data_IF_319275437703
#
_entry.id   IF_319275437703
#
_cell.length_a   1.000
_cell.length_b   1.000
_cell.length_c   1.000
_cell.angle_alpha   90.00
_cell.angle_beta   90.00
_cell.angle_gamma   90.00
#
_symmetry.space_group_name_H-M   'P 1'
#
loop_
_entity.id
_entity.type
_entity.pdbx_description
1 polymer ?
#
# COMPACT_ATOMS: atom_id res chain seq x y z
N UNK A 1 26.24 -5.23 -3.62
CA UNK A 1 25.33 -5.08 -2.69
C UNK A 1 24.71 -3.55 -2.66
N UNK A 2 23.27 -4.19 -2.76
CA UNK A 2 22.14 -3.41 -2.41
C UNK A 2 21.59 -2.02 -1.08
N UNK A 3 21.28 -0.92 -1.17
CA UNK A 3 20.34 -1.07 0.39
C UNK A 3 19.61 0.10 -0.54
N UNK A 4 18.55 0.12 0.09
CA UNK A 4 17.33 0.98 -0.54
C UNK A 4 16.22 1.68 1.10
N UNK A 5 15.80 2.65 1.05
CA UNK A 5 15.38 3.25 1.42
C UNK A 5 13.64 3.86 1.74
N UNK A 6 12.73 3.33 2.05
CA UNK A 6 11.95 3.88 1.53
C UNK A 6 10.93 4.18 3.47
N UNK A 7 9.96 5.11 2.96
CA UNK A 7 9.48 6.36 3.90
C UNK A 7 7.79 5.92 3.41
N UNK A 8 7.18 6.04 4.47
CA UNK A 8 5.22 6.11 4.34
C UNK A 8 4.53 6.87 5.69
N UNK A 9 3.98 7.66 5.50
CA UNK A 9 3.11 7.83 6.73
C UNK A 9 2.03 6.94 7.04
N UNK A 10 1.60 6.44 8.45
CA UNK A 10 0.85 6.02 8.83
C UNK A 10 -0.19 6.79 9.38
N UNK A 11 -1.56 5.54 9.92
CA UNK A 11 -2.55 6.08 9.76
C UNK A 11 -2.86 6.88 11.04
N UNK A 12 -1.85 6.82 12.28
CA UNK A 12 -1.26 7.99 13.22
C UNK A 12 -0.84 9.52 12.58
N UNK A 13 -0.62 9.32 10.96
CA UNK A 13 0.25 10.77 10.54
C UNK A 13 1.89 10.40 10.61
N UNK A 14 2.47 9.35 11.55
CA UNK A 14 3.92 9.39 12.16
C UNK A 14 4.49 9.13 10.85
N UNK A 15 6.10 9.16 10.31
CA UNK A 15 6.46 8.70 9.16
C UNK A 15 7.16 7.29 9.89
N UNK A 16 7.28 6.14 8.88
CA UNK A 16 7.41 5.01 9.00
C UNK A 16 8.40 4.88 8.21
N UNK A 17 10.02 4.25 8.47
CA UNK A 17 10.74 4.17 7.80
C UNK A 17 11.39 2.96 7.68
N UNK A 18 11.91 2.38 6.22
CA UNK A 18 12.43 1.04 5.86
C UNK A 18 13.48 0.87 5.16
N UNK A 19 14.33 0.50 5.75
CA UNK A 19 15.35 -0.17 5.08
C UNK A 19 15.52 -2.07 4.64
N UNK A 20 15.89 -1.80 3.26
CA UNK A 20 15.60 -3.17 2.39
C UNK A 20 17.42 -3.50 1.97
N UNK A 21 18.12 -3.98 2.14
CA UNK A 21 19.48 -4.57 1.76
C UNK A 21 19.70 -5.64 1.77
N UNK A 22 20.11 -6.39 0.63
CA UNK A 22 20.88 -7.49 0.65
C UNK A 22 22.53 -7.49 0.50
N UNK A 23 23.15 -8.76 0.84
CA UNK A 23 24.42 -9.44 1.02
C UNK A 23 24.88 -10.76 1.16
N UNK A 24 26.11 -10.51 0.63
CA UNK A 24 26.88 -12.25 -0.04
C UNK A 24 27.69 -12.51 1.13
N UNK A 25 27.49 -13.77 1.44
CA UNK A 25 28.84 -14.50 2.19
C UNK A 25 28.61 -16.06 1.69
N UNK A 26 29.99 -16.49 1.03
CA UNK A 26 30.14 -17.50 0.94
C UNK A 26 29.33 -17.92 0.05
N UNK A 27 28.76 -17.88 -1.40
CA UNK A 27 27.65 -17.64 -2.01
C UNK A 27 26.28 -17.87 -1.32
N UNK A 28 25.89 -17.63 -0.29
CA UNK A 28 24.66 -17.42 0.07
C UNK A 28 24.14 -15.89 0.17
N UNK A 29 23.16 -15.65 -0.05
CA UNK A 29 22.36 -14.16 0.01
C UNK A 29 21.26 -14.38 0.64
N UNK A 30 21.74 -12.73 1.82
CA UNK A 30 20.74 -12.47 2.90
C UNK A 30 20.31 -11.37 2.18
N UNK A 31 18.89 -10.85 2.32
CA UNK A 31 17.92 -10.13 2.51
C UNK A 31 17.62 -9.75 3.81
N UNK A 32 17.97 -8.25 4.44
CA UNK A 32 17.53 -7.87 5.44
C UNK A 32 16.93 -6.99 5.26
N UNK A 33 15.84 -6.75 6.26
CA UNK A 33 14.88 -5.46 6.69
C UNK A 33 14.71 -5.19 7.97
N UNK A 34 14.64 -3.75 8.14
CA UNK A 34 14.54 -2.94 9.01
C UNK A 34 13.41 -2.09 8.78
N UNK A 35 12.65 -1.79 9.88
CA UNK A 35 11.58 -1.00 10.17
C UNK A 35 11.84 0.01 11.40
N UNK A 36 11.26 1.18 11.40
CA UNK A 36 11.44 2.16 12.59
C UNK A 36 10.38 3.40 12.37
N UNK A 37 9.82 4.34 13.44
CA UNK A 37 9.44 5.30 13.36
C UNK A 37 10.72 6.30 13.21
N UNK A 38 10.57 7.46 12.06
CA UNK A 38 11.40 8.06 12.29
C UNK A 38 12.16 8.35 13.09
N UNK A 39 13.42 9.10 13.31
CA UNK A 39 14.40 9.10 14.83
C UNK A 39 13.76 7.80 16.26
N UNK A 40 13.30 6.66 15.26
CA UNK A 40 12.90 5.93 16.67
C UNK A 40 13.76 4.53 16.24
N UNK A 41 13.33 3.56 17.52
CA UNK A 41 14.33 2.50 17.50
C UNK A 41 14.21 1.36 16.00
N UNK A 42 15.08 1.14 15.88
CA UNK A 42 15.03 0.45 14.69
C UNK A 42 14.81 -1.03 15.10
N UNK A 43 13.92 -2.12 14.44
CA UNK A 43 13.41 -2.80 14.74
C UNK A 43 14.08 -3.97 13.56
N UNK A 44 14.70 -5.06 13.75
CA UNK A 44 15.40 -6.19 12.65
C UNK A 44 14.28 -6.96 12.45
N UNK A 45 13.72 -7.14 11.32
CA UNK A 45 12.97 -8.17 10.75
C UNK A 45 13.79 -9.75 10.39
N UNK A 46 12.73 -10.77 10.24
CA UNK A 46 13.61 -11.85 9.95
C UNK A 46 14.31 -11.85 8.76
N UNK A 47 15.90 -12.09 8.39
CA UNK A 47 16.27 -12.87 7.87
C UNK A 47 15.86 -13.15 6.64
N UNK A 48 15.90 -13.37 5.36
CA UNK A 48 15.79 -13.83 4.25
C UNK A 48 17.01 -14.54 3.45
N UNK A 49 17.00 -15.95 3.76
CA UNK A 49 18.04 -16.78 3.25
C UNK A 49 18.33 -17.42 2.22
N UNK A 50 18.93 -16.97 1.23
CA UNK A 50 18.73 -17.97 -0.12
C UNK A 50 20.14 -18.35 -0.55
N UNK A 51 20.32 -19.24 -0.50
CA UNK A 51 21.22 -20.87 -0.40
C UNK A 51 21.47 -21.10 -2.00
N UNK A 52 19.89 -21.09 -2.41
CA UNK A 52 19.66 -21.72 -3.80
C UNK A 52 19.07 -21.20 -4.81
N UNK A 53 19.13 -21.34 -6.11
CA UNK A 53 18.20 -20.91 -6.82
C UNK A 53 16.71 -21.78 -6.86
N UNK A 54 16.27 -21.20 -7.94
CA UNK A 54 15.14 -21.80 -8.52
C UNK A 54 14.52 -21.35 -9.76
N UNK A 55 14.61 -22.76 -10.84
CA UNK A 55 13.61 -22.58 -11.95
C UNK A 55 15.19 -21.94 -12.94
N UNK A 56 16.08 -22.86 -12.85
CA UNK A 56 17.09 -22.34 -13.82
C UNK A 56 17.78 -21.00 -13.29
N UNK A 57 18.04 -20.49 -12.07
CA UNK A 57 18.23 -19.14 -11.50
C UNK A 57 19.31 -19.65 -10.43
N UNK A 58 20.57 -18.81 -10.36
CA UNK A 58 21.70 -19.17 -9.53
C UNK A 58 20.73 -18.46 -8.17
N UNK A 59 21.52 -18.34 -7.19
CA UNK A 59 21.26 -18.30 -6.24
C UNK A 59 21.18 -16.21 -5.96
N UNK A 60 22.40 -16.15 -6.76
CA UNK A 60 22.19 -14.39 -7.43
C UNK A 60 21.16 -13.96 -7.52
N UNK A 61 21.14 -14.28 -8.84
CA UNK A 61 19.59 -13.73 -9.98
C UNK A 61 17.96 -14.32 -8.86
N UNK A 62 18.00 -15.37 -7.78
CA UNK A 62 16.95 -15.53 -7.01
C UNK A 62 16.89 -14.43 -5.95
N UNK A 63 18.18 -14.31 -5.48
CA UNK A 63 18.28 -13.20 -3.97
C UNK A 63 17.62 -11.78 -5.08
N UNK A 64 17.67 -11.49 -5.99
CA UNK A 64 17.88 -10.15 -7.09
C UNK A 64 16.08 -10.45 -7.68
N UNK A 65 15.89 -11.05 -7.74
CA UNK A 65 13.94 -11.02 -8.02
C UNK A 65 13.50 -11.03 -6.81
N UNK A 66 13.76 -11.72 -5.43
CA UNK A 66 13.56 -11.50 -4.18
C UNK A 66 13.13 -10.36 -3.47
N UNK A 67 14.59 -9.74 -4.04
CA UNK A 67 14.65 -8.31 -3.70
C UNK A 67 13.56 -7.47 -4.06
N UNK A 68 13.90 -7.01 -5.30
CA UNK A 68 12.54 -6.75 -6.46
C UNK A 68 11.50 -6.79 -5.76
N UNK A 69 10.69 -8.06 -5.37
CA UNK A 69 9.71 -8.37 -5.36
C UNK A 69 9.10 -7.49 -3.94
N UNK A 70 9.74 -7.41 -2.80
CA UNK A 70 10.07 -6.71 -1.64
C UNK A 70 9.91 -5.53 -1.69
N UNK A 71 10.65 -4.82 -2.61
CA UNK A 71 10.54 -3.11 -3.26
C UNK A 71 9.45 -2.90 -3.79
N UNK A 72 8.83 -3.69 -4.20
CA UNK A 72 7.63 -3.47 -5.08
C UNK A 72 6.55 -3.63 -3.96
N UNK A 73 6.65 -4.67 -3.01
CA UNK A 73 5.56 -4.91 -2.33
C UNK A 73 5.58 -3.69 -1.45
N UNK A 74 6.57 -3.10 -1.10
CA UNK A 74 6.52 -1.29 -0.47
C UNK A 74 6.22 -0.35 -0.97
N UNK A 75 6.26 -0.29 -2.38
CA UNK A 75 5.45 0.51 -2.90
C UNK A 75 4.52 0.58 -3.32
N UNK A 76 4.03 -0.26 -3.52
CA UNK A 76 2.79 -1.03 -3.44
C UNK A 76 1.92 -0.81 -2.26
N UNK A 77 2.39 -0.33 -1.61
CA UNK A 77 1.75 -0.34 0.08
C UNK A 77 1.80 1.48 0.01
N UNK A 78 2.23 1.86 -0.83
CA UNK A 78 2.78 3.91 -0.69
C UNK A 78 3.85 4.44 -0.01
N UNK A 79 4.92 3.19 0.33
CA UNK A 79 5.86 3.63 0.01
C UNK A 79 6.73 4.39 -0.71
N UNK A 80 7.12 5.34 -0.38
CA UNK A 80 8.41 6.28 -0.92
C UNK A 80 9.50 5.74 -1.00
N UNK A 81 10.36 5.80 -2.61
CA UNK A 81 11.69 5.39 -2.34
C UNK A 81 12.47 7.12 -1.74
N UNK A 82 13.54 6.54 -1.18
CA UNK A 82 14.17 7.74 -0.89
C UNK A 82 16.24 7.49 -0.65
N UNK A 83 16.59 8.08 -1.15
CA UNK A 83 18.43 8.84 -1.46
C UNK A 83 18.98 8.02 -0.27
N UNK A 84 19.09 8.34 0.96
CA UNK A 84 19.69 8.73 1.71
C UNK A 84 18.89 8.24 2.97
N UNK A 85 19.98 7.65 4.38
CA UNK A 85 19.16 7.01 5.62
C UNK A 85 18.09 8.24 5.56
N UNK A 86 16.92 7.71 6.25
CA UNK A 86 15.73 8.77 6.23
C UNK A 86 15.84 9.35 7.80
N UNK A 87 16.59 8.98 8.62
CA UNK A 87 17.06 10.12 10.09
C UNK A 87 17.91 11.11 9.44
N UNK A 88 18.53 10.82 8.58
CA UNK A 88 19.71 11.90 7.82
C UNK A 88 18.74 12.87 7.19
N UNK A 89 17.46 13.27 7.28
CA UNK A 89 16.20 14.20 7.01
C UNK A 89 15.71 14.53 8.03
N UNK A 90 15.61 15.84 7.77
CA UNK A 90 13.92 16.45 8.89
C UNK A 90 12.99 15.99 9.26
N UNK A 91 11.75 15.67 9.50
CA UNK A 91 10.83 15.86 9.40
C UNK A 91 9.50 16.44 8.57
N UNK A 92 10.41 17.79 8.37
CA UNK A 92 9.49 18.97 7.21
C UNK A 92 10.16 18.08 6.00
N UNK A 93 11.54 18.05 5.68
CA UNK A 93 11.96 17.54 4.40
C UNK A 93 11.19 15.83 4.09
N UNK A 94 11.16 15.20 4.84
CA UNK A 94 10.21 14.21 4.78
C UNK A 94 9.04 14.27 4.45
N UNK A 95 8.47 14.95 5.07
CA UNK A 95 7.06 15.61 4.53
C UNK A 95 6.75 15.94 3.21
N UNK A 96 7.77 16.59 2.94
CA UNK A 96 7.43 17.31 1.44
C UNK A 96 7.68 16.11 0.10
N UNK A 97 7.90 14.59 0.77
CA UNK A 97 8.00 13.75 -0.24
C UNK A 97 7.07 13.15 -0.25
N UNK A 98 5.97 13.17 0.88
CA UNK A 98 5.35 12.31 1.36
C UNK A 98 3.43 13.03 1.00
N UNK A 99 2.30 12.18 0.83
CA UNK A 99 1.13 12.64 1.18
C UNK A 99 0.93 13.42 2.31
N UNK A 100 -0.30 14.02 2.08
CA UNK A 100 -0.73 14.54 3.32
C UNK A 100 -1.09 13.13 4.29
N UNK A 101 -1.49 13.63 5.29
CA UNK A 101 -2.13 12.79 6.40
C UNK A 101 -3.30 12.11 6.22
N UNK A 102 -3.64 11.01 5.85
CA UNK A 102 -4.58 9.96 5.46
C UNK A 102 -5.02 9.79 3.86
N UNK A 103 -4.13 10.29 3.10
CA UNK A 103 -4.16 10.09 1.97
C UNK A 103 -3.09 9.19 1.11
N UNK A 104 -4.05 8.65 -0.13
CA UNK A 104 -3.02 7.67 -0.93
C UNK A 104 -1.83 8.44 -1.43
N UNK A 105 -1.06 7.78 -2.35
CA UNK A 105 0.07 8.20 -2.91
C UNK A 105 -0.44 8.96 -4.01
N UNK A 106 -1.61 9.17 -4.68
CA UNK A 106 -2.36 10.38 -5.64
C UNK A 106 -3.36 11.45 -4.70
N UNK A 107 -3.00 11.61 -3.20
CA UNK A 107 -3.58 12.70 -2.42
C UNK A 107 -5.04 12.59 -2.32
N UNK A 108 -5.16 11.28 -2.69
CA UNK A 108 -6.98 10.66 -2.56
C UNK A 108 -7.02 10.50 -0.48
N UNK A 109 -8.17 11.13 -0.13
CA UNK A 109 -8.15 10.08 1.13
C UNK A 109 -8.55 8.79 1.51
N UNK A 110 -7.13 8.29 2.09
CA UNK A 110 -7.79 6.49 2.30
C UNK A 110 -8.32 6.32 3.02
N UNK A 111 -8.97 5.03 2.38
CA UNK A 111 -10.50 4.00 3.09
C UNK A 111 -10.33 4.10 4.52
N UNK A 112 -11.32 4.13 4.97
CA UNK A 112 -11.91 3.69 6.21
C UNK A 112 -11.44 2.05 6.01
N UNK A 113 -10.92 1.73 7.11
CA UNK A 113 -10.59 0.22 7.63
C UNK A 113 -11.45 -0.07 8.57
N UNK A 114 -12.29 -1.45 8.62
CA UNK A 114 -13.12 -1.96 8.98
C UNK A 114 -11.99 -2.76 10.60
N UNK A 115 -12.20 -2.81 11.63
CA UNK A 115 -11.34 -3.40 12.58
C UNK A 115 -12.26 -4.96 12.85
N UNK A 116 -11.39 -5.83 12.86
CA UNK A 116 -11.74 -7.17 13.19
C UNK A 116 -12.74 -7.38 14.17
N UNK A 117 -13.48 -8.13 14.45
CA UNK A 117 -14.23 -7.75 16.04
C UNK A 117 -13.58 -8.79 16.84
N UNK A 118 -12.69 -9.43 16.75
CA UNK A 118 -12.09 -10.42 17.82
C UNK A 118 -10.54 -8.73 18.46
N UNK A 119 -10.05 -8.03 17.76
CA UNK A 119 -9.04 -7.02 18.42
C UNK A 119 -10.02 -5.69 18.45
N UNK A 120 -11.66 -5.88 18.76
CA UNK A 120 -12.36 -4.78 19.70
C UNK A 120 -12.46 -5.22 20.84
N UNK A 121 -11.87 -4.36 21.68
CA UNK A 121 -12.83 -4.69 23.06
C UNK A 121 -14.37 -4.52 23.22
N UNK A 122 -14.84 -5.74 23.99
CA UNK A 122 -15.95 -5.53 24.75
C UNK A 122 -16.49 -4.80 24.64
N UNK A 123 -16.37 -4.12 25.63
CA UNK A 123 -17.03 -2.67 25.94
C UNK A 123 -17.03 -1.74 25.21
N UNK A 124 -16.22 -1.70 24.17
CA UNK A 124 -16.92 -1.05 22.68
C UNK A 124 -18.06 -1.27 21.94
N UNK A 125 -18.20 -2.81 21.67
CA UNK A 125 -19.05 -3.70 21.18
C UNK A 125 -20.60 -3.05 22.07
N UNK A 126 -20.22 -3.24 23.53
CA UNK A 126 -21.19 -3.34 24.08
C UNK A 126 -21.99 -1.50 23.86
N UNK A 127 -21.41 -0.86 23.82
CA UNK A 127 -21.71 1.16 23.70
C UNK A 127 -22.48 0.97 22.42
N UNK A 128 -23.05 0.30 21.22
CA UNK A 128 -23.25 0.57 19.81
C UNK A 128 -24.60 -0.20 19.93
N UNK A 129 -25.89 0.27 19.74
CA UNK A 129 -27.13 -0.04 20.39
C UNK A 129 -27.84 -0.76 19.61
N UNK A 130 -27.09 -0.81 18.22
CA UNK A 130 -27.84 -1.43 17.61
C UNK A 130 -26.49 -1.48 16.21
N UNK A 131 -26.68 -3.14 15.24
CA UNK A 131 -25.72 -3.46 14.92
C UNK A 131 -26.16 -3.48 13.23
N UNK A 132 -25.60 -3.39 12.23
CA UNK A 132 -26.12 -3.52 10.74
C UNK A 132 -25.10 -4.99 10.14
N UNK A 133 -25.76 -5.76 9.47
CA UNK A 133 -25.13 -6.74 9.05
C UNK A 133 -25.48 -6.97 7.56
N UNK A 134 -24.12 -6.89 6.60
CA UNK A 134 -24.19 -6.74 5.31
C UNK A 134 -23.37 -8.23 4.87
N UNK A 135 -23.53 -8.50 3.31
CA UNK A 135 -22.44 -9.60 2.59
C UNK A 135 -21.17 -8.90 2.69
N UNK A 136 -20.43 -9.84 3.31
CA UNK A 136 -19.04 -9.20 2.63
C UNK A 136 -18.71 -9.83 0.90
N UNK A 137 -18.20 -9.17 0.19
CA UNK A 137 -17.94 -9.24 -1.02
C UNK A 137 -16.60 -9.54 -1.00
N UNK A 138 -16.36 -10.73 -1.51
CA UNK A 138 -14.94 -11.12 -1.89
C UNK A 138 -14.21 -10.25 -3.60
N UNK A 139 -14.03 -9.06 -3.43
CA UNK A 139 -13.68 -8.09 -4.62
C UNK A 139 -12.49 -7.91 -4.24
N UNK A 140 -11.78 -7.06 -5.40
CA UNK A 140 -10.48 -6.01 -5.02
C UNK A 140 -11.29 -4.39 -4.94
N UNK A 141 -10.56 -3.91 -3.63
CA UNK A 141 -11.54 -2.69 -3.42
C UNK A 141 -11.17 -1.47 -4.34
N UNK A 142 -11.91 -0.73 -4.44
CA UNK A 142 -11.80 0.00 -5.85
C UNK A 142 -12.41 1.25 -5.58
N UNK A 143 -11.60 2.63 -5.47
CA UNK A 143 -12.31 4.18 -5.37
C UNK A 143 -12.34 4.93 -6.91
N UNK A 144 -13.34 5.38 -6.86
CA UNK A 144 -13.74 6.00 -7.86
C UNK A 144 -13.82 7.61 -7.27
N UNK A 145 -13.17 8.58 -8.33
CA UNK A 145 -13.02 10.07 -7.81
C UNK A 145 -12.34 11.00 -8.82
N UNK A 146 -12.96 12.33 -8.76
CA UNK A 146 -12.98 13.13 -10.06
C UNK A 146 -11.40 13.90 -9.71
N UNK A 147 -10.69 14.38 -10.61
CA UNK A 147 -9.63 15.29 -10.47
C UNK A 147 -10.21 16.52 -11.18
N UNK A 148 -11.16 16.47 -11.76
CA UNK A 148 -11.69 18.39 -12.55
C UNK A 148 -11.33 18.21 -14.05
N UNK A 149 -11.31 17.25 -14.53
CA UNK A 149 -11.10 16.84 -15.77
C UNK A 149 -11.87 15.29 -16.55
N UNK A 150 -11.09 13.97 -15.32
CA UNK A 150 -11.74 12.89 -15.99
C UNK A 150 -11.94 11.87 -14.51
N UNK A 151 -12.52 11.13 -14.98
CA UNK A 151 -12.81 10.25 -13.45
C UNK A 151 -11.61 9.61 -13.78
N UNK A 152 -11.11 9.04 -12.16
CA UNK A 152 -9.86 8.13 -11.64
C UNK A 152 -10.44 7.22 -11.16
N UNK A 153 -9.84 5.62 -10.96
CA UNK A 153 -10.05 4.42 -10.35
C UNK A 153 -8.47 4.36 -10.06
N UNK A 154 -8.70 4.29 -8.56
CA UNK A 154 -7.37 3.36 -7.34
C UNK A 154 -7.72 2.28 -6.63
N UNK A 155 -6.54 1.71 -6.18
CA UNK A 155 -6.71 0.68 -5.12
C UNK A 155 -6.85 0.97 -4.26
N UNK A 156 -6.95 0.58 -2.88
CA UNK A 156 -6.60 1.24 -1.44
C UNK A 156 -5.46 1.54 -1.18
N UNK A 157 -4.38 1.45 -1.87
CA UNK A 157 -3.03 1.89 -1.60
C UNK A 157 -2.75 3.15 -2.85
N UNK A 158 -3.85 3.18 -3.36
CA UNK A 158 -3.15 4.36 -4.59
C UNK A 158 -2.91 3.40 -5.91
N UNK A 159 -2.86 2.55 -5.73
CA UNK A 159 -2.49 1.69 -7.79
C UNK A 159 -3.48 2.26 -8.32
N UNK A 160 -3.10 2.82 -9.69
CA UNK A 160 -4.00 2.88 -10.79
C UNK A 160 -5.26 1.70 -11.62
N UNK A 161 -6.06 1.74 -11.65
CA UNK A 161 -6.50 0.74 -12.21
C UNK A 161 -7.54 1.45 -13.94
N UNK A 162 -7.50 2.52 -14.28
CA UNK A 162 -7.87 3.40 -14.99
C UNK A 162 -7.93 2.84 -16.66
N UNK A 163 -6.68 2.41 -16.80
CA UNK A 163 -7.13 1.30 -18.40
C UNK A 163 -7.63 -0.01 -17.87
N UNK A 164 -7.73 -0.69 -17.01
CA UNK A 164 -7.97 -1.69 -16.71
C UNK A 164 -10.09 -1.29 -16.67
N UNK A 165 -10.22 -0.39 -16.27
CA UNK A 165 -11.67 0.05 -16.17
C UNK A 165 -11.76 1.55 -16.82
N UNK A 166 -11.40 1.65 -17.94
CA UNK A 166 -11.70 2.48 -18.87
C UNK A 166 -13.36 2.44 -19.59
N UNK A 167 -13.44 1.18 -19.89
CA UNK A 167 -14.74 0.99 -20.66
C UNK A 167 -16.01 1.41 -19.54
N UNK A 168 -15.36 1.65 -17.57
CA UNK A 168 -16.64 2.06 -16.76
C UNK A 168 -16.50 3.52 -16.72
N UNK A 169 -15.17 4.07 -16.66
CA UNK A 169 -14.78 5.29 -16.78
C UNK A 169 -15.56 6.42 -17.49
N UNK A 170 -15.45 5.84 -18.61
CA UNK A 170 -16.15 6.75 -20.08
C UNK A 170 -17.75 7.09 -20.12
N UNK A 171 -18.14 6.11 -18.70
CA UNK A 171 -19.50 5.79 -18.96
C UNK A 171 -19.88 7.76 -18.78
N UNK A 172 -21.08 8.46 -19.46
CA UNK A 172 -21.23 9.65 -19.37
C UNK A 172 -22.17 9.78 -18.35
N UNK A 173 -22.94 8.97 -18.03
CA UNK A 173 -24.07 9.14 -16.41
C UNK A 173 -22.86 9.27 -15.64
N UNK A 174 -21.61 8.62 -15.37
CA UNK A 174 -21.13 8.45 -14.20
C UNK A 174 -19.99 9.89 -14.03
N UNK A 175 -19.89 10.22 -15.57
CA UNK A 175 -19.25 11.63 -15.90
C UNK A 175 -19.82 12.95 -15.37
N UNK A 176 -21.20 13.07 -15.82
CA UNK A 176 -22.04 13.81 -15.28
C UNK A 176 -22.14 14.17 -13.93
N UNK A 177 -22.50 12.67 -13.31
CA UNK A 177 -22.52 12.74 -11.69
C UNK A 177 -21.32 13.57 -11.03
N UNK A 178 -20.07 13.22 -11.19
CA UNK A 178 -18.92 13.43 -10.73
C UNK A 178 -18.57 15.51 -11.12
N UNK A 179 -18.72 15.19 -12.22
CA UNK A 179 -19.11 16.46 -13.00
C UNK A 179 -19.93 17.55 -11.90
N UNK A 180 -20.80 17.31 -11.29
CA UNK A 180 -22.00 18.05 -10.62
C UNK A 180 -21.50 17.90 -8.85
N UNK A 181 -20.87 16.71 -8.81
CA UNK A 181 -20.26 15.77 -7.24
C UNK A 181 -18.53 15.86 -7.02
N UNK A 182 -17.81 17.19 -7.86
CA UNK A 182 -16.51 17.02 -7.50
C UNK A 182 -15.65 16.14 -6.43
N UNK A 183 -16.48 16.68 -5.21
CA UNK A 183 -15.74 16.52 -3.93
C UNK A 183 -16.01 15.04 -3.31
N UNK A 184 -16.93 14.01 -4.27
CA UNK A 184 -17.35 12.82 -3.96
C UNK A 184 -16.23 11.75 -4.31
N UNK A 185 -15.80 10.64 -2.81
CA UNK A 185 -15.05 9.62 -3.65
C UNK A 185 -16.12 8.11 -3.40
N UNK A 186 -16.48 7.48 -4.79
CA UNK A 186 -17.08 6.37 -4.74
C UNK A 186 -16.34 5.32 -4.17
N UNK A 187 -16.41 4.51 -3.08
CA UNK A 187 -15.55 3.74 -2.31
C UNK A 187 -16.37 2.72 -2.65
N UNK A 188 -15.79 1.08 -3.16
CA UNK A 188 -16.43 0.18 -3.94
C UNK A 188 -15.81 -1.01 -3.89
N UNK A 189 -16.17 -2.31 -4.39
CA UNK A 189 -15.60 -3.14 -4.91
C UNK A 189 -15.67 -3.78 -6.34
N UNK A 190 -14.24 -4.05 -7.02
CA UNK A 190 -14.45 -4.83 -8.15
C UNK A 190 -14.66 -6.24 -8.05
N UNK A 191 -15.48 -6.82 -8.32
CA UNK A 191 -16.38 -7.99 -8.10
C UNK A 191 -16.89 -8.71 -9.58
N UNK A 192 -16.78 -10.05 -9.97
CA UNK A 192 -17.33 -10.41 -10.73
C UNK A 192 -18.12 -11.82 -10.01
N UNK A 193 -19.56 -11.48 -10.07
CA UNK A 193 -19.97 -13.00 -9.35
C UNK A 193 -20.35 -14.25 -9.62
N UNK A 194 -20.14 -15.34 -8.82
CA UNK A 194 -19.47 -16.25 -9.29
C UNK A 194 -18.20 -17.06 -9.92
N UNK A 195 -17.30 -15.59 -9.64
CA UNK A 195 -15.63 -15.90 -10.11
C UNK A 195 -14.83 -15.82 -8.71
N UNK A 196 -14.00 -16.37 -8.30
CA UNK A 196 -13.12 -16.13 -7.31
C UNK A 196 -11.78 -15.20 -8.23
N UNK A 197 -11.79 -14.15 -6.83
CA UNK A 197 -10.07 -13.42 -7.16
C UNK A 197 -9.07 -14.33 -7.59
N UNK A 198 -8.78 -15.73 -6.76
CA UNK A 198 -7.89 -16.41 -6.85
C UNK A 198 -8.32 -17.04 -8.53
N UNK A 199 -7.07 -15.98 -9.10
CA UNK A 199 -6.66 -16.98 -10.42
C UNK A 199 -5.29 -17.68 -10.81
#
# INVERSE_FOLDING_TARGET
>A
MSSEFYVNRDAKGKIRCINIKYTSKDEVYYIHRTSWQHQGKRTEQPEIVISQGKVNRDPEAQCILRFNALTREYQDKGYKQIERDPDSYTEEQLSSFLPEYNTDSNGFRKHMLAKQADKVKQSTIDKVPFWYASRKIDGLRCSFYWDGKKIHSASRGGKDYDLALSHFLNNEKLIKYFESHPDIVLDGELYKHGKSLQI
#
